data_IF_506638428085
#
_entry.id   IF_506638428085
#
_cell.length_a   1.000
_cell.length_b   1.000
_cell.length_c   1.000
_cell.angle_alpha   90.00
_cell.angle_beta   90.00
_cell.angle_gamma   90.00
#
_symmetry.space_group_name_H-M   'P 1'
#
loop_
_entity.id
_entity.type
_entity.pdbx_description
1 polymer ?
#
# COMPACT_ATOMS: atom_id res chain seq x y z
N UNK A 1 -12.33 9.44 4.49
CA UNK A 1 -12.90 10.52 5.24
C UNK A 1 -13.85 11.25 4.46
N UNK A 2 -14.82 11.58 5.33
CA UNK A 2 -15.51 12.75 4.54
C UNK A 2 -15.37 14.08 5.29
N UNK A 3 -14.62 15.61 4.46
CA UNK A 3 -14.38 16.53 5.39
C UNK A 3 -15.67 17.57 4.58
N UNK A 4 -15.90 18.73 5.02
CA UNK A 4 -16.49 19.64 4.58
C UNK A 4 -15.52 20.78 3.99
N UNK A 5 -16.18 21.82 2.84
CA UNK A 5 -15.10 22.26 2.08
C UNK A 5 -14.11 23.09 3.13
N UNK A 6 -14.87 23.98 4.45
CA UNK A 6 -14.62 25.08 5.18
C UNK A 6 -13.40 23.88 5.99
N UNK A 7 -13.65 23.02 5.98
CA UNK A 7 -12.44 21.95 7.17
C UNK A 7 -11.13 21.55 6.01
N UNK A 8 -11.05 21.36 4.71
CA UNK A 8 -10.49 21.60 4.07
C UNK A 8 -9.38 22.37 3.72
N UNK A 9 -10.14 23.98 3.38
CA UNK A 9 -9.42 24.76 3.16
C UNK A 9 -8.64 25.40 4.61
N UNK A 10 -9.34 24.80 6.06
CA UNK A 10 -8.37 25.59 6.98
C UNK A 10 -7.04 24.71 7.28
N UNK A 11 -7.00 23.16 6.71
CA UNK A 11 -5.87 22.32 6.70
C UNK A 11 -5.81 21.54 5.31
N UNK A 12 -5.49 22.45 4.53
CA UNK A 12 -5.36 22.06 2.94
C UNK A 12 -4.03 21.52 3.06
N UNK A 13 -2.99 21.86 3.23
CA UNK A 13 -1.89 21.42 3.33
C UNK A 13 -1.62 19.98 3.74
N UNK A 14 -1.85 19.52 4.97
CA UNK A 14 -1.77 18.89 5.96
C UNK A 14 -2.40 17.32 5.60
N UNK A 15 -3.97 17.72 5.13
CA UNK A 15 -4.48 17.09 4.20
C UNK A 15 -4.02 16.29 3.09
N UNK A 16 -3.55 16.72 2.20
CA UNK A 16 -3.47 16.71 0.91
C UNK A 16 -1.81 15.88 0.80
N UNK A 17 -1.08 16.44 2.07
CA UNK A 17 0.18 15.69 2.56
C UNK A 17 -0.12 13.98 2.75
N UNK A 18 -1.14 14.14 4.21
CA UNK A 18 -1.40 12.83 4.28
C UNK A 18 -2.51 12.08 3.51
N UNK A 19 -2.75 12.19 2.17
CA UNK A 19 -3.09 11.86 1.42
C UNK A 19 -1.88 11.11 0.38
N UNK A 20 -0.56 12.34 0.15
CA UNK A 20 0.49 11.47 -0.34
C UNK A 20 1.14 10.28 0.16
N UNK A 21 1.18 10.77 1.46
CA UNK A 21 2.67 9.57 2.49
C UNK A 21 1.63 8.65 3.04
N UNK A 22 0.13 9.21 3.12
CA UNK A 22 -0.21 7.53 3.88
C UNK A 22 -1.09 6.47 2.80
N UNK A 23 -1.14 7.72 1.30
CA UNK A 23 -1.77 6.97 0.30
C UNK A 23 -3.61 6.81 0.69
N UNK A 24 -4.11 7.36 1.12
CA UNK A 24 -5.70 7.37 2.58
C UNK A 24 -6.33 8.15 1.29
N UNK A 25 -7.64 7.69 1.08
CA UNK A 25 -8.79 8.56 0.11
C UNK A 25 -9.02 9.32 1.33
N UNK A 26 -9.34 10.78 0.72
CA UNK A 26 -9.66 12.23 1.15
C UNK A 26 -11.02 12.22 0.50
N UNK A 27 -12.51 11.82 0.77
CA UNK A 27 -13.75 12.87 0.29
C UNK A 27 -14.02 14.04 1.00
N UNK A 28 -14.59 15.01 -0.48
CA UNK A 28 -14.91 16.24 0.07
C UNK A 28 -16.37 16.62 -0.20
N UNK A 29 -17.48 16.54 0.68
CA UNK A 29 -18.61 17.18 0.50
C UNK A 29 -18.90 18.64 0.16
N UNK A 30 -19.42 18.75 -1.14
CA UNK A 30 -19.97 19.86 -1.80
C UNK A 30 -21.24 20.36 -2.47
N UNK A 31 -22.05 20.99 -2.09
CA UNK A 31 -23.46 21.55 -3.32
C UNK A 31 -24.55 19.57 -3.39
N UNK A 32 -23.87 18.83 -2.66
CA UNK A 32 -24.33 17.73 -2.51
C UNK A 32 -24.00 16.81 -3.88
N UNK A 33 -22.64 16.87 -4.24
CA UNK A 33 -21.54 15.87 -4.73
C UNK A 33 -20.73 15.89 -3.87
N UNK A 34 -19.78 14.55 -3.68
CA UNK A 34 -18.64 14.06 -3.29
C UNK A 34 -17.98 14.31 -4.32
N UNK A 35 -16.95 14.88 -3.89
CA UNK A 35 -15.47 14.66 -4.70
C UNK A 35 -14.33 14.21 -3.46
N UNK A 36 -13.85 13.36 -4.57
CA UNK A 36 -12.31 12.62 -4.52
C UNK A 36 -11.26 12.61 -4.52
N UNK A 37 -10.31 12.74 -3.91
CA UNK A 37 -8.70 13.07 -3.83
C UNK A 37 -7.93 11.91 -3.54
N UNK A 38 -7.21 11.52 -4.56
CA UNK A 38 -6.38 10.51 -4.77
C UNK A 38 -4.85 10.95 -5.31
N UNK A 39 -4.09 10.36 -4.54
CA UNK A 39 -2.36 10.43 -5.37
C UNK A 39 -2.42 10.50 -6.86
N UNK A 40 -2.13 10.45 -8.11
CA UNK A 40 -2.14 10.02 -9.24
C UNK A 40 -1.22 8.68 -8.89
N UNK A 41 -0.23 8.99 -8.32
CA UNK A 41 0.97 7.81 -8.07
C UNK A 41 0.56 6.87 -6.90
N UNK A 42 -0.16 5.98 -6.68
CA UNK A 42 -0.40 4.98 -5.73
C UNK A 42 0.58 4.33 -5.37
N UNK A 43 1.13 4.83 -4.05
CA UNK A 43 2.59 3.68 -3.86
C UNK A 43 2.21 2.14 -4.40
N UNK A 44 3.11 1.46 -4.70
CA UNK A 44 2.60 -0.33 -5.17
C UNK A 44 2.70 -0.51 -3.07
N UNK A 45 1.59 -1.52 -3.28
CA UNK A 45 1.76 -2.31 -2.21
C UNK A 45 3.12 -3.13 -1.96
N UNK A 46 3.61 -3.32 -3.02
CA UNK A 46 4.90 -3.90 -2.68
C UNK A 46 6.11 -2.80 -2.31
N UNK A 47 6.05 -1.71 -2.42
CA UNK A 47 6.60 -0.59 -2.18
C UNK A 47 6.70 -0.62 -0.84
N UNK A 48 5.57 -1.26 -0.44
CA UNK A 48 5.74 -1.00 1.82
C UNK A 48 6.54 -2.06 2.29
N UNK A 49 6.70 -3.53 1.06
CA UNK A 49 7.38 -4.54 1.43
C UNK A 49 8.71 -3.74 1.87
N UNK A 50 9.24 -3.88 3.48
CA UNK A 50 10.52 -4.02 3.81
C UNK A 50 11.28 -5.54 3.80
N UNK A 51 12.41 -5.35 2.45
CA UNK A 51 12.86 -6.81 2.38
C UNK A 51 13.60 -7.28 4.05
N UNK A 52 13.02 -8.68 4.22
CA UNK A 52 13.17 -9.60 5.38
C UNK A 52 13.78 -10.48 4.95
N UNK A 53 15.05 -11.09 6.09
CA UNK A 53 15.72 -12.07 5.67
C UNK A 53 15.12 -13.16 6.19
N UNK A 54 14.30 -13.87 5.72
CA UNK A 54 13.56 -14.79 6.18
C UNK A 54 13.95 -16.11 6.10
N UNK A 55 15.32 -16.83 5.45
CA UNK A 55 16.18 -17.48 4.99
C UNK A 55 16.87 -17.53 6.15
N UNK A 56 17.46 -18.39 7.18
CA UNK A 56 19.00 -18.98 7.82
C UNK A 56 19.57 -19.64 6.36
N UNK A 57 19.39 -19.92 5.75
CA UNK A 57 20.40 -20.52 4.59
C UNK A 57 20.70 -19.49 3.59
N UNK A 58 22.20 -19.72 2.77
CA UNK A 58 22.26 -19.16 1.97
C UNK A 58 21.90 -19.48 0.53
N UNK A 59 21.58 -18.22 -0.16
CA UNK A 59 20.83 -18.57 -1.96
C UNK A 59 21.16 -19.79 -2.40
N UNK A 60 22.18 -20.23 -2.31
CA UNK A 60 23.03 -21.52 -3.05
C UNK A 60 22.47 -22.64 -2.68
N UNK A 61 22.27 -22.95 -1.01
CA UNK A 61 21.43 -23.67 -0.69
C UNK A 61 20.17 -24.29 -0.81
N UNK A 62 19.42 -23.11 -1.01
CA UNK A 62 18.50 -23.71 -1.05
C UNK A 62 17.58 -23.65 -2.64
N UNK A 63 18.39 -23.42 -3.42
CA UNK A 63 18.92 -23.53 -4.78
C UNK A 63 19.36 -25.16 -5.24
N UNK A 64 20.50 -25.67 -4.12
CA UNK A 64 20.81 -27.04 -4.37
C UNK A 64 19.87 -27.95 -3.24
N UNK A 65 18.68 -27.65 -3.01
CA UNK A 65 18.01 -28.02 -2.32
C UNK A 65 17.31 -29.26 -2.96
N UNK A 66 17.21 -30.72 -3.17
CA UNK A 66 16.51 -31.81 -3.53
C UNK A 66 14.86 -31.40 -3.04
N UNK A 67 14.10 -30.81 -3.80
CA UNK A 67 12.55 -30.91 -3.42
C UNK A 67 11.91 -32.11 -3.89
N UNK A 68 12.61 -32.61 -5.01
CA UNK A 68 11.71 -33.78 -5.79
C UNK A 68 11.21 -34.67 -4.90
N UNK A 69 11.53 -35.31 -3.21
CA UNK A 69 11.37 -36.03 -2.60
C UNK A 69 10.57 -35.21 -1.92
N UNK A 70 10.20 -34.00 -1.93
CA UNK A 70 8.86 -33.31 -0.97
C UNK A 70 7.80 -33.33 -1.59
N UNK A 71 7.34 -33.40 -3.13
CA UNK A 71 6.92 -33.46 -3.84
C UNK A 71 5.80 -34.29 -3.99
N UNK A 72 4.55 -34.42 -3.63
CA UNK A 72 3.16 -34.97 -3.34
C UNK A 72 2.23 -34.82 -4.56
N UNK A 73 2.30 -35.41 -4.96
CA UNK A 73 1.10 -35.13 -6.15
C UNK A 73 0.03 -35.28 -5.81
N UNK A 74 -0.91 -34.72 -5.85
CA UNK A 74 -2.69 -34.84 -5.34
C UNK A 74 -2.97 -35.72 -6.23
N UNK A 75 -3.27 -37.31 -5.92
CA UNK A 75 -3.76 -38.19 -6.58
C UNK A 75 -5.00 -38.49 -5.93
#
# INVERSE_FOLDING_TARGET
>A
MVVTPSKLRENLYNLLDSVIEKGELLEISRKGKLLRIVPEQRPSRLDKIVAKNITTTSDDELINTPWESEWKPFI
#
